data_IF_747728947674
#
_entry.id   IF_747728947674
#
_cell.length_a   1.000
_cell.length_b   1.000
_cell.length_c   1.000
_cell.angle_alpha   90.00
_cell.angle_beta   90.00
_cell.angle_gamma   90.00
#
_symmetry.space_group_name_H-M   'P 1'
#
loop_
_entity.id
_entity.type
_entity.pdbx_description
1 polymer ?
#
# COMPACT_ATOMS: atom_id res chain seq x y z
N UNK A 1 -4.68 1.65 17.79
CA UNK A 1 -3.14 0.39 18.11
C UNK A 1 -3.58 0.68 19.63
N UNK A 2 -3.93 -0.42 20.11
CA UNK A 2 -4.00 -0.77 21.72
C UNK A 2 -2.55 -1.05 22.17
N UNK A 3 -2.29 -0.61 23.25
CA UNK A 3 -0.67 -0.36 23.95
C UNK A 3 -0.12 -1.82 23.58
N UNK A 4 -0.33 -3.08 23.90
CA UNK A 4 0.77 -4.52 23.15
C UNK A 4 0.77 -4.53 22.29
N UNK A 5 0.24 -4.03 21.08
CA UNK A 5 0.62 -3.93 19.34
C UNK A 5 1.22 -2.58 19.02
N UNK A 6 1.45 -1.75 19.90
CA UNK A 6 2.46 -0.70 19.89
C UNK A 6 4.25 -1.14 19.84
N UNK A 7 4.21 -1.83 21.64
CA UNK A 7 5.36 -2.68 21.99
C UNK A 7 6.29 -3.34 20.89
N UNK A 8 4.86 -4.43 20.55
CA UNK A 8 5.23 -5.21 19.42
C UNK A 8 5.86 -4.95 18.24
N UNK A 9 4.85 -3.68 17.62
CA UNK A 9 5.74 -3.29 16.47
C UNK A 9 7.13 -2.45 16.77
N UNK A 10 8.11 -2.33 18.12
CA UNK A 10 9.02 -1.64 18.25
C UNK A 10 9.84 -2.54 18.36
N UNK A 11 9.71 -4.15 19.17
CA UNK A 11 10.01 -5.05 19.61
C UNK A 11 10.52 -6.73 18.61
N UNK A 12 9.60 -6.90 17.59
CA UNK A 12 9.10 -7.45 16.93
C UNK A 12 9.57 -7.55 15.37
N UNK A 13 10.93 -7.32 14.66
CA UNK A 13 11.46 -7.15 13.40
C UNK A 13 10.57 -7.78 12.44
N UNK A 14 10.06 -9.31 12.26
CA UNK A 14 9.66 -10.42 11.87
C UNK A 14 8.12 -9.49 11.75
N UNK A 15 7.44 -8.90 12.49
CA UNK A 15 6.39 -8.07 12.75
C UNK A 15 5.81 -7.24 12.15
N UNK A 16 7.21 -6.41 12.26
CA UNK A 16 7.17 -5.05 11.43
C UNK A 16 7.48 -5.14 9.95
N UNK A 17 8.31 -6.32 9.61
CA UNK A 17 8.89 -6.86 8.00
C UNK A 17 7.25 -6.79 7.42
N UNK A 18 6.31 -8.14 8.07
CA UNK A 18 4.97 -8.31 7.71
C UNK A 18 4.02 -7.68 7.55
N UNK A 19 3.90 -6.44 8.61
CA UNK A 19 2.69 -5.47 8.30
C UNK A 19 3.18 -4.57 7.72
N UNK A 20 4.48 -4.23 7.15
CA UNK A 20 5.29 -3.45 5.92
C UNK A 20 5.15 -4.12 4.47
N UNK A 21 4.66 -5.52 4.32
CA UNK A 21 4.50 -6.34 3.50
C UNK A 21 3.22 -5.90 2.87
N UNK A 22 2.32 -5.12 3.18
CA UNK A 22 1.03 -4.47 2.83
C UNK A 22 1.37 -3.62 1.33
N UNK A 23 2.35 -2.79 2.15
CA UNK A 23 2.51 -1.64 0.92
C UNK A 23 2.89 -2.31 -0.64
N UNK A 24 3.52 -3.66 -0.14
CA UNK A 24 4.12 -4.56 -1.40
C UNK A 24 3.00 -3.98 -2.89
N UNK A 25 1.56 -3.77 -2.50
CA UNK A 25 0.54 -4.08 -2.82
C UNK A 25 0.39 -2.89 -4.13
N UNK A 26 1.31 -1.67 -3.67
CA UNK A 26 1.28 -0.44 -4.48
C UNK A 26 2.10 -1.28 -5.54
N UNK A 27 2.36 -1.84 -5.84
CA UNK A 27 3.79 -2.27 -7.16
C UNK A 27 2.44 -3.69 -7.46
N UNK A 28 1.20 -3.70 -7.42
CA UNK A 28 0.70 -4.96 -8.12
C UNK A 28 0.20 -3.78 -9.33
N UNK A 29 -0.43 -4.79 -10.19
CA UNK A 29 -1.10 -4.11 -11.80
C UNK A 29 -2.40 -3.69 -10.97
N UNK A 30 -3.04 -2.22 -11.32
CA UNK A 30 -4.45 -2.33 -10.73
C UNK A 30 -5.75 -3.38 -10.87
N UNK A 31 -5.43 -4.03 -12.19
CA UNK A 31 -6.54 -5.54 -12.03
C UNK A 31 -6.36 -6.31 -11.02
N UNK A 32 -4.93 -6.47 -10.33
CA UNK A 32 -4.87 -7.46 -9.94
C UNK A 32 -4.86 -7.08 -8.43
N UNK A 33 -4.50 -6.16 -7.82
CA UNK A 33 -4.99 -5.46 -6.66
C UNK A 33 -5.14 -5.79 -5.69
N UNK A 34 -7.06 -5.96 -5.78
CA UNK A 34 -7.68 -7.02 -4.73
C UNK A 34 -7.58 -8.62 -4.28
N UNK A 35 -6.91 -8.82 -5.55
CA UNK A 35 -6.82 -10.33 -5.72
C UNK A 35 -5.52 -10.68 -4.83
N UNK A 36 -4.24 -9.95 -5.17
CA UNK A 36 -3.00 -10.07 -4.35
C UNK A 36 -3.50 -9.32 -2.99
N UNK A 37 -4.19 -8.49 -2.27
CA UNK A 37 -4.24 -8.12 -1.47
C UNK A 37 -4.75 -9.27 -0.04
N UNK A 38 -5.95 -10.31 -1.37
CA UNK A 38 -6.88 -11.09 -0.57
C UNK A 38 -5.87 -12.48 -0.06
N UNK A 39 -4.53 -12.68 -1.47
CA UNK A 39 -3.57 -13.82 -1.29
C UNK A 39 -3.20 -13.27 -0.28
N UNK A 40 -2.39 -12.35 -0.02
CA UNK A 40 -1.83 -12.11 1.35
C UNK A 40 -2.52 -12.03 3.15
N UNK A 41 -3.81 -11.42 2.94
CA UNK A 41 -4.11 -11.97 4.21
C UNK A 41 -4.37 -13.46 4.24
N UNK A 42 -4.86 -14.57 3.29
CA UNK A 42 -5.03 -15.52 3.17
C UNK A 42 -3.59 -16.81 3.82
N UNK A 43 -2.18 -16.05 3.48
CA UNK A 43 -1.17 -16.28 4.10
C UNK A 43 -0.91 -16.67 4.99
N UNK A 44 0.10 -18.23 5.49
CA UNK A 44 0.76 -18.42 6.87
C UNK A 44 0.83 -17.54 7.82
N UNK A 45 1.37 -16.13 7.25
CA UNK A 45 1.98 -14.96 7.97
C UNK A 45 1.14 -14.48 8.66
N UNK A 46 -0.18 -13.84 7.73
CA UNK A 46 -1.10 -13.53 8.30
C UNK A 46 -2.41 -14.10 8.96
N UNK A 47 -2.35 -15.49 9.15
CA UNK A 47 -2.90 -15.86 9.60
C UNK A 47 -2.78 -15.93 11.49
N UNK A 48 -1.49 -16.31 11.46
CA UNK A 48 -1.20 -16.27 12.87
C UNK A 48 -0.98 -15.43 13.18
N UNK A 49 -0.98 -13.96 13.49
CA UNK A 49 -0.70 -12.97 14.05
C UNK A 49 -2.28 -11.82 13.93
N UNK A 50 -3.46 -12.48 13.91
CA UNK A 50 -4.56 -12.36 13.71
C UNK A 50 -5.19 -10.84 14.09
N UNK A 51 -4.95 -10.74 15.58
CA UNK A 51 -5.81 -9.78 16.29
C UNK A 51 -5.36 -7.96 15.64
N UNK A 52 -3.97 -7.95 15.05
CA UNK A 52 -3.47 -6.51 14.45
C UNK A 52 -3.32 -6.60 13.46
N UNK A 53 -3.05 -7.86 12.74
CA UNK A 53 -3.18 -7.68 11.38
C UNK A 53 -4.32 -7.43 11.05
N UNK A 54 -5.48 -8.24 11.68
CA UNK A 54 -7.29 -8.03 11.21
C UNK A 54 -7.03 -6.35 11.73
N UNK A 55 -6.82 -5.35 12.16
CA UNK A 55 -6.81 -3.97 12.33
C UNK A 55 -6.65 -3.15 11.11
N UNK A 56 -5.49 -3.60 10.76
CA UNK A 56 -4.63 -2.53 9.82
C UNK A 56 -5.38 -3.88 8.69
N UNK A 57 -5.63 -4.86 8.54
CA UNK A 57 -6.98 -5.22 7.15
C UNK A 57 -7.67 -4.50 6.88
N UNK A 58 -8.13 -4.46 8.31
CA UNK A 58 -10.08 -3.69 7.93
C UNK A 58 -10.14 -1.98 7.54
N UNK A 59 -8.87 -1.25 8.25
CA UNK A 59 -8.03 -0.01 7.71
C UNK A 59 -8.08 -0.37 5.88
N UNK A 60 -7.28 -0.95 5.43
CA UNK A 60 -7.16 -1.15 4.36
C UNK A 60 -8.09 -1.85 3.08
N UNK A 61 -8.81 -2.21 3.69
CA UNK A 61 -9.65 -2.41 2.67
C UNK A 61 -11.41 -1.66 3.02
N UNK A 62 -11.13 -1.09 4.09
CA UNK A 62 -12.11 0.62 4.46
C UNK A 62 -11.80 1.44 2.85
N UNK A 63 -10.55 2.04 3.23
CA UNK A 63 -9.77 2.83 2.54
C UNK A 63 -9.22 3.10 0.91
N UNK A 64 -8.54 1.63 1.06
CA UNK A 64 -7.88 1.66 -0.16
C UNK A 64 -8.03 0.17 -1.06
N UNK A 65 -8.66 -0.65 -0.36
CA UNK A 65 -9.12 -2.10 -1.50
C UNK A 65 -10.63 -1.94 -1.54
N UNK A 66 -11.49 -1.55 -0.71
CA UNK A 66 -12.99 -1.49 -0.88
C UNK A 66 -13.06 -2.94 0.04
N UNK A 67 -14.26 -2.92 0.63
CA UNK A 67 -14.85 -3.77 1.50
C UNK A 67 -16.03 -5.22 0.40
N UNK A 68 -15.64 -6.36 0.25
CA UNK A 68 -16.41 -7.55 -0.21
C UNK A 68 -18.25 -7.12 0.67
N UNK A 69 -19.28 -7.02 -0.26
CA UNK A 69 -20.20 -6.82 0.30
C UNK A 69 -20.98 -8.67 0.57
N UNK A 70 -22.17 -8.22 0.60
CA UNK A 70 -22.77 -9.60 1.11
C UNK A 70 -23.38 -10.29 0.21
N UNK A 71 -23.44 -10.22 -1.59
CA UNK A 71 -23.37 -10.15 -2.57
C UNK A 71 -22.35 -10.47 -3.17
N UNK A 72 -20.94 -10.55 -2.80
CA UNK A 72 -19.90 -10.81 -3.55
C UNK A 72 -19.67 -9.88 -4.51
N UNK A 73 -20.48 -8.43 -4.22
CA UNK A 73 -20.16 -7.26 -4.48
C UNK A 73 -18.80 -6.27 -3.66
N UNK A 74 -17.81 -5.69 -4.34
CA UNK A 74 -16.74 -5.05 -3.48
C UNK A 74 -17.32 -3.61 -3.59
N UNK A 75 -17.79 -3.30 -2.80
CA UNK A 75 -17.37 -1.16 -2.53
C UNK A 75 -16.42 -0.63 -2.82
N UNK A 76 -16.41 0.00 -3.59
CA UNK A 76 -15.14 1.09 -3.94
C UNK A 76 -14.67 1.39 -2.93
N UNK A 77 -13.18 1.68 -3.11
CA UNK A 77 -12.71 2.29 -1.62
C UNK A 77 -12.47 3.70 -1.51
N UNK A 78 -12.17 4.13 -0.48
CA UNK A 78 -12.69 5.80 -0.38
C UNK A 78 -10.75 6.07 -0.99
N UNK A 79 -10.03 5.33 -1.28
CA UNK A 79 -8.96 6.49 -2.53
C UNK A 79 -8.92 5.24 -3.45
N UNK A 80 -8.97 5.73 -4.92
CA UNK A 80 -9.42 4.88 -5.83
C UNK A 80 -7.70 4.35 -6.20
N UNK A 81 -7.67 3.25 -6.59
CA UNK A 81 -6.16 2.76 -6.83
C UNK A 81 -5.43 3.34 -7.63
N UNK A 82 -5.73 4.01 -8.73
CA UNK A 82 -5.47 5.10 -9.35
C UNK A 82 -4.25 6.37 -8.81
N UNK A 83 -4.81 6.68 -7.98
CA UNK A 83 -3.81 6.93 -6.76
C UNK A 83 -2.86 7.40 -5.96
N UNK A 84 -2.53 5.98 -5.79
CA UNK A 84 -1.48 5.37 -4.81
C UNK A 84 -1.14 4.23 -5.51
N UNK A 85 -1.42 3.88 -6.89
CA UNK A 85 -0.65 2.55 -7.27
C UNK A 85 0.79 3.21 -8.12
N UNK A 86 1.67 2.51 -7.80
CA UNK A 86 3.58 2.94 -8.55
C UNK A 86 3.98 1.39 -9.54
N UNK A 87 2.74 0.91 -9.90
CA UNK A 87 3.30 -0.09 -11.09
C UNK A 87 3.78 0.38 -12.28
N UNK A 88 2.83 1.10 -12.89
CA UNK A 88 3.40 2.07 -14.11
C UNK A 88 4.27 2.94 -14.18
N UNK A 89 4.65 3.87 -13.18
CA UNK A 89 5.34 4.29 -12.58
C UNK A 89 6.89 3.79 -12.50
N UNK A 90 6.64 2.43 -11.87
CA UNK A 90 7.91 1.12 -11.90
C UNK A 90 8.42 0.52 -12.49
N UNK A 91 7.71 -0.07 -13.42
CA UNK A 91 7.64 -0.38 -14.86
C UNK A 91 8.26 0.37 -15.85
N UNK A 92 7.90 1.35 -15.96
CA UNK A 92 8.20 2.73 -17.20
C UNK A 92 9.21 3.02 -16.69
N UNK A 93 10.10 2.77 -15.26
CA UNK A 93 11.13 3.97 -15.36
C UNK A 93 10.71 5.14 -14.83
N UNK A 94 9.25 5.62 -14.92
CA UNK A 94 9.14 7.13 -14.97
C UNK A 94 9.48 7.66 -13.23
N UNK A 95 10.42 8.40 -13.70
CA UNK A 95 10.91 8.77 -12.55
C UNK A 95 9.71 9.15 -11.16
N UNK A 96 10.02 9.30 -10.21
CA UNK A 96 9.02 9.59 -9.28
C UNK A 96 9.12 10.99 -9.43
N UNK A 97 7.59 11.69 -9.17
CA UNK A 97 7.18 13.09 -9.29
C UNK A 97 8.17 14.43 -8.97
N UNK A 98 9.76 14.15 -8.58
CA UNK A 98 10.09 15.43 -8.61
C UNK A 98 11.47 15.05 -9.43
N UNK A 99 11.83 14.26 -10.43
CA UNK A 99 12.71 14.43 -11.45
C UNK A 99 12.43 15.30 -12.89
N UNK A 100 10.90 15.77 -12.78
CA UNK A 100 10.17 16.71 -13.76
C UNK A 100 10.59 18.12 -13.00
N UNK A 101 10.11 18.38 -11.69
CA UNK A 101 10.14 19.14 -10.90
C UNK A 101 11.58 20.03 -10.23
N UNK A 102 12.50 18.91 -10.47
CA UNK A 102 13.99 19.26 -10.21
C UNK A 102 14.76 19.47 -11.60
N UNK A 103 13.96 18.84 -12.86
CA UNK A 103 14.27 19.31 -14.19
C UNK A 103 13.90 20.90 -14.33
N UNK A 104 12.87 21.02 -13.94
CA UNK A 104 12.25 22.59 -14.52
C UNK A 104 12.70 23.34 -12.99
N UNK A 105 13.46 23.37 -11.82
CA UNK A 105 14.11 24.07 -11.09
C UNK A 105 15.39 23.98 -11.68
N UNK A 106 16.23 22.95 -12.18
CA UNK A 106 17.33 23.38 -12.69
C UNK A 106 17.83 24.03 -13.80
N UNK A 107 16.79 23.56 -14.77
CA UNK A 107 16.42 24.56 -16.26
C UNK A 107 16.36 26.08 -16.06
N UNK A 108 15.23 25.92 -14.94
CA UNK A 108 15.04 27.91 -14.50
C UNK A 108 16.34 28.62 -13.68
N UNK A 109 17.06 27.76 -12.84
CA UNK A 109 18.41 28.05 -12.31
C UNK A 109 19.72 28.44 -13.45
N UNK A 110 19.39 27.73 -14.38
CA UNK A 110 20.51 27.79 -15.80
C UNK A 110 20.30 29.01 -16.45
N UNK A 111 18.64 30.04 -16.25
CA UNK A 111 18.36 30.52 -17.19
C UNK A 111 18.18 31.95 -16.60
N UNK A 112 18.45 31.53 -15.42
CA UNK A 112 18.59 33.16 -14.42
C UNK A 112 19.88 33.23 -14.44
N UNK A 113 20.85 32.46 -14.62
CA UNK A 113 22.31 32.68 -14.49
C UNK A 113 23.25 33.08 -15.90
#
# INVERSE_FOLDING_TARGET
>A
MNAPTLSRYREDGDFVITAKMILAICFVPIPDICFAFEQLLFSDFFVNDAEILNCLSDYFEDFYIGRILRLNTRRPPLFPHSLWNCYDATINNNGRTNNSVEGWHNEFARFIN
#
